data_IF_332558681009
#
_entry.id   IF_332558681009
#
_cell.length_a   1.000
_cell.length_b   1.000
_cell.length_c   1.000
_cell.angle_alpha   90.00
_cell.angle_beta   90.00
_cell.angle_gamma   90.00
#
_symmetry.space_group_name_H-M   'P 1'
#
loop_
_entity.id
_entity.type
_entity.pdbx_description
1 polymer ?
#
# COMPACT_ATOMS: atom_id res chain seq x y z
N UNK A 1 -20.42 -29.35 -41.41
CA UNK A 1 -19.56 -28.42 -42.27
C UNK A 1 -19.31 -27.35 -41.72
N UNK A 2 -18.23 -27.07 -40.89
CA UNK A 2 -17.87 -25.84 -39.93
C UNK A 2 -17.38 -25.24 -40.31
N UNK A 3 -17.96 -23.58 -39.72
CA UNK A 3 -17.28 -22.31 -40.50
C UNK A 3 -17.04 -21.83 -38.81
N UNK A 4 -15.15 -22.38 -38.44
CA UNK A 4 -14.87 -21.42 -37.08
C UNK A 4 -15.28 -19.90 -37.75
N UNK A 5 -16.01 -19.28 -36.60
CA UNK A 5 -15.38 -18.00 -36.60
C UNK A 5 -14.87 -17.71 -35.34
N UNK A 6 -13.36 -17.62 -35.62
CA UNK A 6 -12.60 -17.21 -34.66
C UNK A 6 -13.14 -15.99 -33.53
N UNK A 7 -13.71 -15.97 -32.46
CA UNK A 7 -13.70 -15.43 -31.55
C UNK A 7 -12.41 -14.74 -31.14
N UNK A 8 -12.15 -13.87 -31.83
CA UNK A 8 -10.93 -12.61 -31.34
C UNK A 8 -11.26 -12.03 -29.55
N UNK A 9 -11.21 -12.82 -28.58
CA UNK A 9 -11.42 -12.51 -27.51
C UNK A 9 -10.89 -10.79 -27.47
N UNK A 10 -11.72 -9.98 -26.67
CA UNK A 10 -11.02 -8.65 -26.34
C UNK A 10 -10.03 -8.56 -25.94
N UNK A 11 -9.10 -9.68 -25.17
CA UNK A 11 -7.78 -9.33 -24.78
C UNK A 11 -7.05 -9.45 -26.08
N UNK A 12 -7.20 -9.75 -27.10
CA UNK A 12 -6.42 -10.22 -28.16
C UNK A 12 -6.21 -8.67 -29.04
N UNK A 13 -7.38 -8.12 -28.96
CA UNK A 13 -7.27 -6.63 -29.41
C UNK A 13 -6.62 -5.57 -28.83
N UNK A 14 -6.85 -5.84 -27.41
CA UNK A 14 -5.82 -4.63 -26.21
C UNK A 14 -4.30 -5.14 -26.73
N UNK A 15 -4.27 -6.73 -26.27
CA UNK A 15 -2.77 -6.70 -26.99
C UNK A 15 -1.78 -6.20 -27.61
N UNK A 16 -2.88 -6.90 -29.51
CA UNK A 16 -2.24 -6.33 -30.69
C UNK A 16 -2.39 -5.18 -30.53
N UNK A 17 -3.14 -4.12 -29.91
CA UNK A 17 -3.27 -2.55 -29.79
C UNK A 17 -2.22 -2.22 -29.11
N UNK A 18 -1.61 -2.72 -27.64
CA UNK A 18 -0.57 -2.63 -26.97
C UNK A 18 0.71 -2.38 -27.59
N UNK A 19 0.85 -3.78 -28.58
CA UNK A 19 2.01 -3.39 -29.48
C UNK A 19 2.39 -2.73 -30.82
N UNK A 20 1.29 -2.33 -31.05
CA UNK A 20 1.40 -1.39 -32.29
C UNK A 20 1.42 0.33 -31.32
N UNK A 21 0.71 0.00 -30.25
CA UNK A 21 1.24 1.90 -29.62
C UNK A 21 2.70 1.25 -28.70
N UNK A 22 3.15 0.64 -28.39
CA UNK A 22 4.54 0.74 -28.09
C UNK A 22 5.70 0.63 -29.13
N UNK A 23 5.07 -0.07 -30.27
CA UNK A 23 6.42 0.39 -31.23
C UNK A 23 6.42 1.84 -31.85
N UNK A 24 4.80 2.24 -32.11
CA UNK A 24 4.34 3.85 -32.09
C UNK A 24 5.35 4.70 -31.42
N UNK A 25 5.39 4.39 -30.46
CA UNK A 25 5.79 5.38 -29.04
C UNK A 25 7.06 5.32 -28.94
N UNK A 26 8.19 3.95 -29.45
CA UNK A 26 9.45 4.20 -29.61
C UNK A 26 9.91 4.62 -30.93
N UNK A 27 9.22 4.40 -31.86
CA UNK A 27 9.54 5.26 -33.24
C UNK A 27 9.51 6.92 -32.70
N UNK A 28 8.54 7.26 -32.16
CA UNK A 28 8.15 8.79 -31.38
C UNK A 28 9.05 8.83 -30.47
N UNK A 29 9.99 8.65 -29.95
CA UNK A 29 10.76 8.82 -28.54
C UNK A 29 9.92 8.88 -27.25
N UNK A 30 8.66 8.38 -27.34
CA UNK A 30 7.63 8.90 -26.41
C UNK A 30 8.07 8.04 -25.32
N UNK A 31 8.01 8.35 -24.01
CA UNK A 31 8.23 7.43 -22.56
C UNK A 31 6.55 6.61 -22.36
N UNK A 32 6.43 5.60 -22.21
CA UNK A 32 5.01 5.32 -22.57
C UNK A 32 4.35 5.86 -20.86
N UNK A 33 4.94 6.04 -19.89
CA UNK A 33 4.80 6.44 -19.09
C UNK A 33 4.19 8.15 -18.82
N UNK A 34 5.24 8.77 -19.74
CA UNK A 34 4.70 10.46 -19.68
C UNK A 34 3.36 9.91 -20.61
N UNK A 35 2.97 9.14 -21.79
CA UNK A 35 1.91 9.06 -22.57
C UNK A 35 0.58 8.32 -21.81
N UNK A 36 0.71 7.66 -20.83
CA UNK A 36 -0.38 7.06 -19.95
C UNK A 36 -0.73 8.27 -18.98
N UNK A 37 0.54 9.53 -18.34
CA UNK A 37 0.47 10.16 -17.53
C UNK A 37 -0.31 11.44 -18.16
N UNK A 38 -0.35 11.41 -19.60
CA UNK A 38 -0.94 12.42 -20.36
C UNK A 38 -1.94 12.45 -20.43
N UNK A 39 -2.71 11.19 -20.67
CA UNK A 39 -3.69 10.63 -21.39
C UNK A 39 -4.75 10.72 -20.30
N UNK A 40 -4.25 10.49 -19.15
CA UNK A 40 -5.02 9.99 -18.04
C UNK A 40 -5.40 11.41 -17.14
N UNK A 41 -4.40 12.50 -17.22
CA UNK A 41 -5.07 13.49 -16.98
C UNK A 41 -5.58 14.40 -18.10
N UNK A 42 -5.74 14.13 -19.25
CA UNK A 42 -6.37 14.35 -19.93
C UNK A 42 -7.80 13.90 -19.74
N UNK A 43 -8.60 12.58 -19.82
CA UNK A 43 -9.00 11.89 -19.48
C UNK A 43 -10.06 12.47 -17.99
N UNK A 44 -9.35 12.38 -16.85
CA UNK A 44 -9.83 12.89 -15.82
C UNK A 44 -10.40 14.52 -15.97
N UNK A 45 -9.40 15.46 -16.46
CA UNK A 45 -9.69 16.91 -16.62
C UNK A 45 -11.05 17.36 -17.16
N UNK A 46 -11.23 15.96 -18.65
CA UNK A 46 -12.22 16.03 -19.34
C UNK A 46 -13.94 15.60 -18.22
N UNK A 47 -13.37 15.08 -17.41
CA UNK A 47 -14.67 14.78 -16.18
C UNK A 47 -14.78 15.29 -15.08
N UNK A 48 -14.16 16.22 -15.01
CA UNK A 48 -14.53 17.35 -13.62
C UNK A 48 -14.06 16.48 -12.16
N UNK A 49 -12.46 15.36 -12.90
CA UNK A 49 -11.66 14.63 -11.69
C UNK A 49 -10.16 15.30 -11.41
N UNK A 50 -10.00 16.17 -11.60
CA UNK A 50 -8.62 16.60 -11.41
C UNK A 50 -7.95 16.80 -10.30
N UNK A 51 -8.57 16.49 -9.13
CA UNK A 51 -8.06 15.92 -8.22
C UNK A 51 -7.30 14.64 -7.81
N UNK A 52 -8.08 14.37 -8.86
CA UNK A 52 -7.85 12.47 -8.58
C UNK A 52 -6.34 12.75 -9.56
N UNK A 53 -5.79 13.44 -10.59
CA UNK A 53 -4.74 13.59 -11.57
C UNK A 53 -3.63 13.93 -10.25
N UNK A 54 -4.00 14.91 -9.29
CA UNK A 54 -3.10 14.92 -8.16
C UNK A 54 -2.50 13.97 -7.47
N UNK A 55 -3.44 12.50 -7.60
CA UNK A 55 -3.22 11.97 -6.91
C UNK A 55 -2.06 10.63 -7.59
N UNK A 56 -2.19 10.63 -8.86
CA UNK A 56 -1.02 9.87 -10.02
C UNK A 56 0.27 10.05 -9.84
N UNK A 57 1.23 9.19 -9.43
CA UNK A 57 2.28 9.67 -9.63
C UNK A 57 2.76 8.75 -10.74
N UNK A 58 3.37 9.74 -10.95
CA UNK A 58 4.35 9.11 -12.53
C UNK A 58 5.36 8.03 -12.54
N UNK A 59 5.88 7.62 -11.02
CA UNK A 59 6.34 6.29 -10.80
C UNK A 59 5.52 5.06 -10.61
N UNK A 60 4.48 5.63 -10.26
CA UNK A 60 3.65 4.09 -10.25
C UNK A 60 2.94 3.55 -11.84
N UNK A 61 3.05 4.48 -12.50
CA UNK A 61 2.91 4.54 -14.37
C UNK A 61 3.65 3.61 -14.57
N UNK A 62 5.25 4.33 -14.61
CA UNK A 62 6.61 3.68 -14.98
C UNK A 62 6.43 2.14 -14.43
N UNK A 63 6.28 2.02 -13.07
CA UNK A 63 6.22 0.72 -12.11
C UNK A 63 5.47 -0.59 -13.05
N UNK A 64 4.41 -0.27 -13.41
CA UNK A 64 3.05 -0.81 -14.24
C UNK A 64 3.86 -0.99 -15.74
N UNK A 65 4.35 -0.37 -16.11
CA UNK A 65 4.91 -0.55 -17.56
C UNK A 65 6.10 -1.33 -17.36
N UNK A 66 6.83 -1.60 -16.17
CA UNK A 66 8.32 -2.65 -16.44
C UNK A 66 7.63 -3.86 -15.88
N UNK A 67 6.22 -3.75 -14.97
CA UNK A 67 5.94 -5.12 -14.26
C UNK A 67 5.29 -5.83 -15.64
N UNK A 68 4.53 -5.46 -16.66
CA UNK A 68 4.17 -5.87 -17.73
C UNK A 68 5.04 -6.69 -18.43
N UNK A 69 6.35 -6.29 -18.78
CA UNK A 69 7.49 -6.86 -19.48
C UNK A 69 8.43 -7.55 -18.92
N UNK A 70 7.82 -7.81 -17.55
CA UNK A 70 8.74 -8.52 -16.57
C UNK A 70 8.31 -10.02 -16.69
N UNK A 71 9.52 -10.87 -16.76
CA UNK A 71 8.89 -12.16 -16.23
C UNK A 71 7.96 -12.68 -15.17
N UNK A 72 7.04 -13.89 -15.06
CA UNK A 72 6.09 -13.84 -13.86
C UNK A 72 6.99 -13.49 -12.86
N UNK A 73 7.64 -14.02 -12.17
CA UNK A 73 8.68 -14.26 -11.39
C UNK A 73 9.71 -12.72 -10.88
N UNK A 74 9.45 -12.40 -11.87
CA UNK A 74 10.08 -10.90 -11.96
C UNK A 74 9.22 -10.16 -11.53
N UNK A 75 7.91 -9.97 -12.27
CA UNK A 75 6.56 -9.05 -11.97
C UNK A 75 6.21 -9.61 -10.09
N UNK A 76 6.25 -10.77 -10.12
CA UNK A 76 5.82 -11.04 -8.74
C UNK A 76 6.68 -10.51 -7.40
N UNK A 77 8.12 -10.54 -7.35
CA UNK A 77 9.76 -10.39 -7.08
C UNK A 77 8.74 -8.51 -6.85
N UNK A 78 9.11 -7.91 -8.12
CA UNK A 78 9.32 -6.38 -7.98
C UNK A 78 8.18 -5.91 -7.29
N UNK A 79 6.64 -6.25 -7.83
CA UNK A 79 5.18 -6.01 -6.93
C UNK A 79 5.09 -5.75 -6.02
N UNK A 80 5.79 -7.00 -5.13
CA UNK A 80 6.06 -6.85 -3.86
C UNK A 80 7.08 -6.45 -3.12
N UNK A 81 8.09 -5.93 -3.59
CA UNK A 81 8.95 -4.87 -3.39
C UNK A 81 8.77 -3.59 -3.28
N UNK A 82 7.96 -3.25 -3.94
CA UNK A 82 7.42 -1.78 -4.14
C UNK A 82 5.65 -1.13 -3.68
N UNK A 83 5.24 -2.38 -3.32
CA UNK A 83 4.56 -1.85 -2.09
C UNK A 83 4.79 -1.94 -0.62
N UNK A 84 6.05 -3.27 -0.59
CA UNK A 84 6.16 -2.60 0.80
C UNK A 84 7.19 -1.46 1.07
N UNK A 85 7.56 -0.96 -0.17
CA UNK A 85 8.63 0.39 0.04
C UNK A 85 7.53 1.31 0.10
N UNK A 86 6.17 1.26 -0.52
CA UNK A 86 5.22 2.57 -0.54
C UNK A 86 4.47 2.16 1.13
N UNK A 87 4.45 1.09 1.88
CA UNK A 87 4.10 0.66 3.09
C UNK A 87 4.96 1.34 4.00
N UNK A 88 6.25 1.08 3.48
CA UNK A 88 7.02 1.64 5.00
C UNK A 88 7.50 3.27 4.35
N UNK A 89 7.11 4.20 3.33
CA UNK A 89 7.35 5.43 3.31
C UNK A 89 6.06 5.86 3.74
N UNK A 90 4.46 5.26 3.51
CA UNK A 90 3.41 5.16 4.92
C UNK A 90 3.50 5.44 6.01
N UNK A 91 4.25 4.75 6.83
CA UNK A 91 4.56 4.93 7.55
C UNK A 91 5.51 5.82 8.47
N UNK A 92 6.74 5.82 7.72
CA UNK A 92 7.74 6.81 7.89
C UNK A 92 6.79 8.15 8.16
N UNK A 93 6.31 8.43 7.13
CA UNK A 93 5.37 9.97 6.87
C UNK A 93 4.48 9.65 7.94
N UNK A 94 3.95 8.67 8.83
CA UNK A 94 2.82 8.85 9.91
C UNK A 94 3.44 8.66 11.35
N UNK A 95 4.94 8.60 11.28
CA UNK A 95 5.63 8.91 12.59
C UNK A 95 6.24 9.91 12.76
N UNK A 96 6.52 10.26 14.32
CA UNK A 96 7.31 11.16 14.79
C UNK A 96 8.61 11.55 13.66
N UNK A 97 9.08 12.66 13.01
CA UNK A 97 10.34 12.72 12.66
C UNK A 97 11.29 12.17 13.26
N UNK A 98 11.72 10.73 13.86
CA UNK A 98 13.12 10.07 14.37
C UNK A 98 13.31 9.25 12.62
N UNK A 99 14.03 10.15 12.10
CA UNK A 99 14.31 9.00 11.09
C UNK A 99 15.93 7.93 11.41
N UNK A 100 16.18 8.45 12.72
CA UNK A 100 17.26 7.42 12.96
C UNK A 100 16.78 5.97 14.09
N UNK A 101 15.75 6.64 14.58
CA UNK A 101 14.86 5.48 15.06
C UNK A 101 14.00 4.57 13.60
N UNK A 102 13.44 5.27 13.30
CA UNK A 102 12.49 4.94 12.13
C UNK A 102 13.42 3.88 11.12
N UNK A 103 14.81 4.40 10.92
CA UNK A 103 15.45 3.01 9.83
C UNK A 103 16.06 2.02 11.03
N UNK A 104 16.37 2.12 12.17
CA UNK A 104 16.34 1.31 12.73
C UNK A 104 15.35 0.26 12.99
N UNK A 105 14.06 0.54 13.03
CA UNK A 105 13.05 -0.35 13.45
C UNK A 105 12.67 -0.93 12.09
N UNK A 106 12.61 -0.30 11.03
CA UNK A 106 11.94 -0.34 9.62
C UNK A 106 12.76 -1.13 8.69
N UNK A 107 14.12 -1.29 8.82
CA UNK A 107 15.00 -1.80 7.99
C UNK A 107 16.25 -2.86 8.78
N UNK A 108 17.00 -4.00 7.76
CA UNK A 108 17.85 -4.85 8.22
C UNK A 108 17.01 -5.79 9.19
N UNK A 109 17.73 -5.61 9.94
CA UNK A 109 17.32 -6.62 11.54
C UNK A 109 16.25 -5.82 12.34
N UNK A 110 15.85 -4.99 12.02
CA UNK A 110 14.67 -4.18 13.09
C UNK A 110 13.71 -4.71 12.64
N UNK A 111 12.57 -4.74 14.02
CA UNK A 111 11.53 -5.40 15.06
C UNK A 111 10.47 -5.47 13.51
N UNK A 112 10.26 -4.22 12.86
CA UNK A 112 9.33 -4.17 11.90
C UNK A 112 9.95 -3.47 10.42
N UNK A 113 11.07 -4.92 10.07
CA UNK A 113 12.02 -4.14 9.08
C UNK A 113 10.59 -5.70 7.87
N UNK A 114 10.43 -6.54 8.12
CA UNK A 114 9.55 -7.05 6.98
C UNK A 114 8.15 -6.60 6.79
N UNK A 115 7.69 -7.09 5.70
CA UNK A 115 6.80 -6.37 4.94
C UNK A 115 5.48 -7.35 5.41
N UNK A 116 5.62 -8.14 5.98
CA UNK A 116 4.21 -8.78 7.58
C UNK A 116 4.67 -8.04 8.49
N UNK A 117 5.74 -7.68 8.70
CA UNK A 117 4.73 -6.38 10.25
C UNK A 117 4.71 -5.11 9.86
N UNK A 118 5.24 -5.04 8.79
CA UNK A 118 4.77 -3.27 7.92
C UNK A 118 3.23 -3.09 7.48
N UNK A 119 2.74 -4.42 7.22
CA UNK A 119 1.45 -4.77 6.73
C UNK A 119 0.53 -4.73 8.29
N UNK A 120 1.08 -5.30 9.16
CA UNK A 120 0.27 -5.84 10.77
C UNK A 120 0.45 -4.18 11.29
N UNK A 121 1.69 -3.47 10.80
CA UNK A 121 1.43 -2.08 11.86
C UNK A 121 0.37 -1.16 11.06
N UNK A 122 0.58 -1.07 9.95
CA UNK A 122 -0.11 0.12 9.23
C UNK A 122 -1.66 -0.23 9.01
N UNK A 123 -2.38 -1.78 9.23
CA UNK A 123 -3.66 -2.35 9.85
C UNK A 123 -4.12 -1.83 11.29
N UNK A 124 -3.01 -1.89 11.79
CA UNK A 124 -3.32 -1.79 13.94
C UNK A 124 -3.43 -0.01 14.04
N UNK A 125 -2.59 0.81 13.32
CA UNK A 125 -2.25 2.44 12.86
C UNK A 125 -3.56 2.56 11.83
N UNK A 126 -4.81 1.66 11.71
CA UNK A 126 -5.75 2.41 11.11
C UNK A 126 -5.45 3.24 9.60
N UNK A 127 -4.34 2.64 8.66
CA UNK A 127 -4.15 3.71 8.10
C UNK A 127 -4.25 2.81 6.14
N UNK A 128 -4.89 1.37 6.98
CA UNK A 128 -4.75 0.51 5.69
C UNK A 128 -6.01 -0.48 6.17
N UNK A 129 -7.32 -0.15 5.25
CA UNK A 129 -8.24 -1.42 5.24
C UNK A 129 -8.17 -2.55 5.68
N UNK A 130 -9.04 -3.81 6.28
CA UNK A 130 -9.06 -4.99 6.51
C UNK A 130 -9.01 -5.88 4.97
N UNK A 131 -9.59 -4.79 4.14
CA UNK A 131 -9.31 -5.76 2.55
C UNK A 131 -7.79 -5.18 2.07
N UNK A 132 -7.47 -4.30 2.24
CA UNK A 132 -5.68 -4.01 1.55
C UNK A 132 -5.43 -5.15 2.39
N UNK A 133 -5.29 -4.80 3.55
CA UNK A 133 -4.11 -5.41 4.98
C UNK A 133 -4.39 -7.27 4.03
N UNK A 134 -5.67 -7.93 3.26
CA UNK A 134 -5.49 -9.35 3.44
C UNK A 134 -5.15 -9.52 1.59
N UNK A 135 -4.88 -8.23 1.20
CA UNK A 135 -4.54 -8.33 -0.37
C UNK A 135 -3.25 -8.55 -0.58
N UNK A 136 -2.51 -7.80 0.32
CA UNK A 136 -1.34 -7.26 0.65
C UNK A 136 -0.40 -8.87 1.38
N UNK A 137 -1.26 -9.14 2.21
CA UNK A 137 -0.47 -10.78 2.44
C UNK A 137 -0.95 -11.88 1.66
N UNK A 138 -1.67 -11.50 0.33
CA UNK A 138 -1.67 -12.59 -0.40
C UNK A 138 -0.77 -12.35 -1.27
N UNK A 139 -0.22 -11.15 -2.20
CA UNK A 139 0.93 -10.50 -2.71
C UNK A 139 2.34 -10.94 -2.48
N UNK A 140 2.53 -10.92 -0.73
CA UNK A 140 3.30 -11.61 -0.54
C UNK A 140 3.10 -13.09 -0.30
N UNK A 141 2.29 -13.45 0.26
CA UNK A 141 2.42 -15.23 -0.51
C UNK A 141 2.67 -15.66 -1.81
N UNK A 142 2.24 -14.98 -2.79
CA UNK A 142 2.75 -15.02 -4.46
C UNK A 142 4.30 -14.86 -4.18
N UNK A 143 4.65 -14.05 -4.12
CA UNK A 143 6.10 -13.67 -3.50
C UNK A 143 6.45 -14.26 -3.33
N UNK A 144 6.62 -15.12 -2.14
CA UNK A 144 7.31 -15.86 -0.87
C UNK A 144 6.91 -17.35 -1.79
N UNK A 145 6.13 -17.80 -2.96
CA UNK A 145 5.82 -19.01 -3.69
C UNK A 145 7.08 -19.11 -4.77
N UNK A 146 6.92 -17.99 -5.12
CA UNK A 146 8.21 -17.66 -6.29
C UNK A 146 9.45 -17.61 -6.22
N UNK A 147 9.61 -17.03 -4.63
CA UNK A 147 11.28 -17.28 -4.72
C UNK A 147 11.72 -18.13 -3.97
N UNK A 148 10.67 -19.15 -3.17
CA UNK A 148 11.34 -20.58 -3.12
C UNK A 148 11.19 -21.60 -3.51
N UNK A 149 10.49 -21.22 -4.67
CA UNK A 149 10.10 -22.57 -5.43
C UNK A 149 11.32 -22.93 -6.70
N UNK A 150 11.97 -24.08 -6.22
CA UNK A 150 12.80 -24.57 -7.24
C UNK A 150 12.72 -24.59 -8.62
N UNK A 151 11.30 -24.93 -8.93
CA UNK A 151 10.51 -25.32 -9.83
C UNK A 151 10.11 -23.77 -11.05
N UNK A 152 10.33 -24.12 -12.27
CA UNK A 152 9.80 -22.97 -12.96
C UNK A 152 7.80 -22.52 -12.72
N UNK A 153 7.86 -21.96 -11.75
CA UNK A 153 6.12 -21.80 -11.80
C UNK A 153 6.12 -20.37 -12.67
N UNK A 154 4.80 -20.30 -12.91
CA UNK A 154 4.17 -18.99 -13.47
C UNK A 154 2.75 -18.93 -13.26
N UNK A 155 2.23 -17.79 -13.50
CA UNK A 155 1.17 -16.95 -12.88
C UNK A 155 -0.41 -18.11 -13.08
N UNK A 156 -0.01 -19.42 -14.77
CA UNK A 156 -0.99 -19.98 -14.52
C UNK A 156 -0.94 -21.36 -13.87
N UNK A 157 0.21 -21.68 -13.07
CA UNK A 157 0.20 -22.75 -12.06
C UNK A 157 -0.93 -22.75 -11.32
N UNK A 158 -1.33 -23.92 -10.81
CA UNK A 158 -2.74 -23.37 -10.05
C UNK A 158 -2.68 -22.92 -8.89
N UNK A 159 -1.64 -23.26 -8.14
CA UNK A 159 -1.43 -22.34 -6.52
C UNK A 159 -1.34 -21.05 -6.76
N UNK A 160 -0.35 -20.28 -7.71
CA UNK A 160 -0.37 -19.19 -8.09
C UNK A 160 -1.94 -18.46 -8.49
N UNK A 161 -2.06 -19.12 -9.46
CA UNK A 161 -3.94 -18.70 -9.99
C UNK A 161 -4.62 -18.24 -9.01
N UNK A 162 -4.87 -19.46 -8.02
CA UNK A 162 -5.97 -19.59 -7.13
C UNK A 162 -6.15 -18.35 -5.99
N UNK A 163 -4.68 -18.02 -5.79
CA UNK A 163 -4.49 -16.93 -4.77
C UNK A 163 -4.82 -15.63 -5.53
N UNK A 164 -3.99 -15.33 -7.35
CA UNK A 164 -4.96 -14.22 -7.76
C UNK A 164 -5.90 -14.52 -7.91
N UNK A 165 -7.11 -15.78 -7.85
CA UNK A 165 -8.70 -15.45 -8.30
C UNK A 165 -9.33 -14.47 -6.45
N UNK A 166 -8.23 -15.23 -4.99
CA UNK A 166 -8.49 -14.65 -3.87
C UNK A 166 -8.28 -13.02 -3.98
N UNK A 167 -7.68 -12.26 -4.78
CA UNK A 167 -7.64 -11.07 -4.77
C UNK A 167 -9.46 -9.89 -4.62
N UNK A 168 -8.77 -9.70 -3.38
CA UNK A 168 -10.26 -8.95 -3.39
C UNK A 168 -10.46 -7.48 -4.04
N UNK A 169 -9.15 -6.45 -4.62
CA UNK A 169 -9.04 -5.30 -5.25
C UNK A 169 -8.88 -5.82 -6.71
N UNK A 170 -9.66 -6.43 -6.83
CA UNK A 170 -10.10 -6.62 -8.21
C UNK A 170 -11.55 -6.03 -8.86
N UNK A 171 -11.64 -4.65 -9.02
CA UNK A 171 -12.48 -3.67 -9.06
C UNK A 171 -13.49 -4.07 -10.17
N UNK A 172 -12.83 -4.93 -11.33
CA UNK A 172 -13.59 -5.07 -12.55
C UNK A 172 -14.00 -6.67 -12.28
N UNK A 173 -15.19 -7.66 -12.76
CA UNK A 173 -15.08 -8.42 -12.55
C UNK A 173 -14.94 -9.23 -14.12
N UNK A 174 -14.36 -9.08 -15.15
CA UNK A 174 -13.68 -9.31 -16.17
C UNK A 174 -12.84 -10.95 -15.95
N UNK A 175 -12.81 -11.95 -17.22
CA UNK A 175 -12.35 -12.60 -17.43
C UNK A 175 -11.03 -12.68 -18.03
N UNK A 176 -10.18 -12.43 -16.93
CA UNK A 176 -8.69 -11.78 -17.23
C UNK A 176 -7.42 -13.04 -16.75
N UNK A 177 -6.18 -13.08 -17.01
CA UNK A 177 -5.87 -14.05 -16.65
C UNK A 177 -5.01 -13.55 -15.18
N UNK A 178 -4.25 -14.66 -14.91
CA UNK A 178 -3.85 -14.71 -13.18
C UNK A 178 -3.26 -13.57 -12.91
N UNK A 179 -1.98 -13.17 -14.19
CA UNK A 179 -0.90 -12.73 -14.29
C UNK A 179 -1.53 -10.96 -14.67
N UNK A 180 -2.74 -10.30 -15.34
CA UNK A 180 -3.16 -9.70 -15.40
C UNK A 180 -4.10 -9.21 -14.16
N UNK A 181 -4.96 -10.09 -13.60
CA UNK A 181 -5.58 -9.84 -11.91
C UNK A 181 -4.32 -9.51 -11.11
N UNK A 182 -3.06 -10.05 -11.08
CA UNK A 182 -2.29 -9.97 -10.04
C UNK A 182 -1.81 -8.18 -10.70
N UNK A 183 -1.33 -8.19 -11.34
CA UNK A 183 -1.04 -6.77 -12.03
C UNK A 183 -2.01 -5.70 -11.47
N UNK A 184 -3.18 -5.37 -11.84
CA UNK A 184 -4.65 -4.55 -11.81
C UNK A 184 -4.74 -4.47 -10.12
N UNK A 185 -4.40 -5.48 -9.16
CA UNK A 185 -4.24 -5.37 -7.95
C UNK A 185 -3.40 -4.56 -7.35
N UNK A 186 -1.96 -4.82 -7.56
CA UNK A 186 -1.00 -4.29 -7.16
C UNK A 186 -0.80 -2.69 -7.42
N UNK A 187 -1.44 -2.32 -8.99
CA UNK A 187 -1.55 -1.08 -9.25
C UNK A 187 -2.66 -0.43 -8.39
N UNK A 188 -3.33 -1.05 -7.86
CA UNK A 188 -4.76 -0.35 -7.22
C UNK A 188 -4.49 -0.15 -5.75
N UNK A 189 -3.10 -1.34 -4.89
CA UNK A 189 -2.75 -1.02 -3.79
C UNK A 189 -1.52 -0.41 -3.77
N UNK A 190 -1.19 0.19 -4.72
CA UNK A 190 -0.36 1.04 -4.76
C UNK A 190 -0.93 2.48 -4.69
N UNK A 191 -1.93 2.86 -5.62
CA UNK A 191 -2.56 4.09 -5.73
C UNK A 191 -3.08 4.02 -4.40
N UNK A 192 -3.79 3.20 -3.66
CA UNK A 192 -4.41 3.17 -2.14
C UNK A 192 -3.43 3.64 -1.19
N UNK A 193 -1.96 3.39 -1.33
CA UNK A 193 -1.23 3.23 -0.60
C UNK A 193 -0.68 5.18 -0.66
N UNK A 194 -0.57 5.28 -2.02
CA UNK A 194 0.07 6.51 -1.90
C UNK A 194 -0.87 8.21 -1.96
N UNK A 195 -2.17 7.34 -2.25
CA UNK A 195 -3.12 8.54 -1.43
C UNK A 195 -3.58 8.68 -0.50
N UNK A 196 -3.48 7.19 0.43
CA UNK A 196 -3.34 7.09 1.89
C UNK A 196 -2.26 8.06 2.50
N UNK A 197 -1.01 8.12 2.16
CA UNK A 197 0.11 8.90 2.10
C UNK A 197 -0.11 10.06 1.97
N UNK A 198 -0.51 10.90 0.65
CA UNK A 198 -1.24 11.89 0.93
C UNK A 198 -1.78 12.45 1.51
N UNK A 199 -2.68 11.98 2.13
CA UNK A 199 -3.66 12.80 3.30
C UNK A 199 -3.73 12.22 4.11
N UNK A 200 -2.50 12.15 5.05
CA UNK A 200 -2.18 11.98 6.38
C UNK A 200 -1.03 12.71 6.80
N UNK A 201 -0.68 13.42 7.57
CA UNK A 201 -0.25 14.14 8.54
C UNK A 201 0.71 13.48 9.52
N UNK A 202 1.80 13.96 9.62
CA UNK A 202 2.59 13.55 10.52
C UNK A 202 2.61 13.93 12.00
N UNK A 203 2.79 12.55 12.74
CA UNK A 203 2.75 12.95 14.14
C UNK A 203 3.73 13.55 14.81
N UNK A 204 3.44 14.17 15.73
CA UNK A 204 4.28 15.62 16.46
C UNK A 204 4.88 14.52 17.58
N UNK A 205 5.89 14.93 17.71
CA UNK A 205 6.59 14.47 19.53
C UNK A 205 5.92 15.16 21.05
N UNK A 206 5.09 14.51 21.63
CA UNK A 206 4.64 15.30 22.69
C UNK A 206 5.47 16.07 23.36
N UNK A 207 5.29 17.13 23.68
CA UNK A 207 5.97 18.57 24.48
C UNK A 207 6.29 17.53 25.83
N UNK A 208 7.78 17.82 26.39
CA UNK A 208 8.02 17.68 27.84
C UNK A 208 7.12 18.04 28.81
N UNK A 209 5.80 17.77 29.58
CA UNK A 209 5.20 18.21 30.65
C UNK A 209 6.21 18.50 31.98
N UNK A 210 5.89 19.41 32.32
CA UNK A 210 6.58 19.92 33.83
C UNK A 210 5.45 19.05 34.65
N UNK A 211 6.16 18.12 35.32
CA UNK A 211 5.40 17.03 36.42
C UNK A 211 4.62 18.38 37.52
N UNK A 212 5.88 19.12 37.75
CA UNK A 212 5.62 19.94 38.62
C UNK A 212 4.40 20.93 38.30
N UNK A 213 3.78 21.21 36.53
CA UNK A 213 2.71 22.24 36.56
C UNK A 213 1.02 21.33 36.77
N UNK A 214 1.49 19.69 37.15
CA UNK A 214 0.38 19.05 37.18
C UNK A 214 0.28 18.62 38.78
N UNK A 215 1.16 19.58 40.00
CA UNK A 215 1.14 19.12 41.37
C UNK A 215 -0.37 19.91 42.03
N UNK A 216 -1.02 19.35 42.23
CA UNK A 216 -2.09 19.62 42.72
C UNK A 216 -1.43 20.73 44.04
N UNK A 217 -0.38 20.46 44.49
CA UNK A 217 0.00 21.30 45.90
C UNK A 217 0.31 22.35 45.14
N UNK A 218 0.28 23.22 44.02
CA UNK A 218 0.76 24.18 43.43
C UNK A 218 -0.60 25.46 43.68
N UNK A 219 -1.70 24.54 43.33
CA UNK A 219 -3.26 24.96 43.11
C UNK A 219 -3.75 25.04 44.91
N UNK A 220 -3.48 24.32 45.04
CA UNK A 220 -4.00 23.95 46.90
C UNK A 220 -2.80 23.96 47.83
N UNK A 221 -2.93 25.09 48.75
CA UNK A 221 -1.53 25.31 49.55
C UNK A 221 -1.05 24.12 50.71
N UNK A 222 -2.58 23.62 50.51
CA UNK A 222 -2.77 22.68 52.14
C UNK A 222 -2.92 21.51 51.73
N UNK A 223 -2.18 21.25 50.28
CA UNK A 223 -3.36 19.79 49.64
C UNK A 223 -2.86 18.38 50.50
N UNK A 224 -1.49 18.41 51.25
CA UNK A 224 -1.73 17.22 51.89
C UNK A 224 -2.33 17.03 53.39
N UNK A 225 -2.53 18.28 53.67
CA UNK A 225 -3.16 17.72 55.28
C UNK A 225 -4.82 17.86 55.14
N UNK A 226 -5.26 18.45 53.54
CA UNK A 226 -6.73 18.20 53.09
C UNK A 226 -7.05 17.04 52.76
N UNK A 227 -6.24 16.76 52.17
CA UNK A 227 -5.80 14.77 51.41
C UNK A 227 -6.10 13.94 52.93
N UNK A 228 -5.25 14.38 54.27
CA UNK A 228 -5.21 14.01 55.40
C UNK A 228 -6.59 13.54 55.80
N UNK A 229 -7.20 14.69 56.05
CA UNK A 229 -8.38 14.96 56.80
C UNK A 229 -9.36 14.27 56.01
N UNK A 230 -9.22 14.04 54.72
CA UNK A 230 -11.32 13.58 54.01
C UNK A 230 -10.20 12.00 53.98
N UNK A 231 -8.95 11.62 54.15
CA UNK A 231 -8.95 10.03 54.13
C UNK A 231 -9.25 9.76 55.50
N UNK A 232 -9.23 10.42 56.56
CA UNK A 232 -9.09 9.93 57.56
C UNK A 232 -11.12 9.96 58.16
N UNK A 233 -11.69 11.06 57.63
CA UNK A 233 -13.03 11.26 57.61
C UNK A 233 -14.15 9.96 57.12
N UNK A 234 -13.09 9.76 55.78
CA UNK A 234 -13.75 8.68 54.72
C UNK A 234 -13.64 7.02 55.80
N UNK A 235 -12.44 6.82 56.70
CA UNK A 235 -11.98 5.72 57.49
C UNK A 235 -12.95 5.63 58.44
N UNK A 236 -12.90 7.15 59.52
CA UNK A 236 -14.43 6.77 60.70
C UNK A 236 -15.53 6.67 60.21
N UNK A 237 -15.52 6.92 58.74
CA UNK A 237 -17.40 6.68 58.10
C UNK A 237 -17.47 5.33 57.85
N UNK A 238 -16.26 4.38 57.36
CA UNK A 238 -16.58 3.13 57.02
C UNK A 238 -16.32 2.18 57.74
N UNK A 239 -16.16 2.04 59.24
CA UNK A 239 -15.64 1.31 60.64
C UNK A 239 -16.95 1.77 61.11
#
# INVERSE_FOLDING_TARGET
MNKNEGNITTGSFLNFFDDIVEELLKYKGIDQSDMYKEVLTNIFENHDLEHIAELISEDIFKFRAILLKETDRGSALMAASYLEDLLEKLLRKFFVDDNLLSNNLLNGYGGLSSFKSKIDLAYLLGLISRRVKRDLNLIRKIRNEFAHSAENINFNSSSINNRCNELNYNIFNDDISGRNKFIRVVFGLAGVLSSTKIKKERREEKPNKNLEEISLKKDIENFDEELSEEIEKYIKNKI
#
